data_IF_761976940901
#
_entry.id   IF_761976940901
#
_cell.length_a   1.000
_cell.length_b   1.000
_cell.length_c   1.000
_cell.angle_alpha   90.00
_cell.angle_beta   90.00
_cell.angle_gamma   90.00
#
_symmetry.space_group_name_H-M   'P 1'
#
loop_
_entity.id
_entity.type
_entity.pdbx_description
1 polymer ?
#
# COMPACT_ATOMS: atom_id res chain seq x y z
N UNK A 1 -20.55 -56.93 48.21
CA UNK A 1 -21.89 -56.41 47.50
C UNK A 1 -21.46 -54.84 48.41
N UNK A 2 -21.78 -54.38 49.18
CA UNK A 2 -20.91 -53.22 49.83
C UNK A 2 -19.90 -52.56 49.62
N UNK A 3 -18.88 -53.50 49.22
CA UNK A 3 -17.60 -52.79 48.85
C UNK A 3 -17.39 -52.47 47.46
N UNK A 4 -17.90 -53.37 46.54
CA UNK A 4 -18.18 -53.04 45.51
C UNK A 4 -19.18 -51.95 44.72
N UNK A 5 -19.97 -51.34 45.92
CA UNK A 5 -20.71 -49.91 45.40
C UNK A 5 -20.21 -49.31 45.76
N UNK A 6 -19.24 -49.39 47.32
CA UNK A 6 -17.87 -48.35 47.70
C UNK A 6 -17.12 -48.16 46.37
N UNK A 7 -16.43 -49.09 46.08
CA UNK A 7 -15.35 -48.82 44.82
C UNK A 7 -16.30 -48.19 43.16
N UNK A 8 -17.43 -48.17 43.01
CA UNK A 8 -17.99 -47.50 42.25
C UNK A 8 -18.44 -46.24 42.84
N UNK A 9 -18.32 -45.84 44.02
CA UNK A 9 -19.16 -44.58 44.32
C UNK A 9 -17.69 -43.99 44.39
N UNK A 10 -16.77 -44.13 44.92
CA UNK A 10 -15.46 -43.32 44.90
C UNK A 10 -14.70 -43.51 43.48
N UNK A 11 -14.95 -44.06 42.59
CA UNK A 11 -14.81 -43.89 41.32
C UNK A 11 -15.36 -42.47 40.48
N UNK A 12 -16.52 -42.42 41.04
CA UNK A 12 -17.24 -41.49 40.73
C UNK A 12 -17.44 -40.54 41.48
N UNK A 13 -17.21 -40.37 42.38
CA UNK A 13 -17.48 -38.93 43.82
C UNK A 13 -15.84 -38.16 43.43
N UNK A 14 -15.22 -39.64 43.44
CA UNK A 14 -12.91 -38.69 43.60
C UNK A 14 -12.93 -39.67 42.28
N UNK A 15 -12.60 -39.35 41.30
CA UNK A 15 -12.06 -39.98 39.91
C UNK A 15 -10.62 -39.68 40.21
N UNK A 16 -9.50 -39.66 39.60
CA UNK A 16 -8.07 -39.30 39.65
C UNK A 16 -7.66 -38.45 39.15
N UNK A 17 -8.54 -37.40 39.20
CA UNK A 17 -8.02 -36.51 38.30
C UNK A 17 -6.67 -35.82 38.02
N UNK A 18 -6.07 -36.47 38.45
CA UNK A 18 -4.72 -36.38 37.95
C UNK A 18 -4.23 -37.53 36.72
N UNK A 19 -4.79 -38.34 36.78
CA UNK A 19 -4.91 -39.04 35.61
C UNK A 19 -5.51 -38.51 34.59
N UNK A 20 -6.31 -37.88 34.68
CA UNK A 20 -7.42 -36.96 33.54
C UNK A 20 -6.21 -35.66 33.08
N UNK A 21 -6.05 -34.83 33.86
CA UNK A 21 -5.48 -34.05 33.53
C UNK A 21 -3.93 -33.95 32.93
N UNK A 22 -3.35 -35.46 33.10
CA UNK A 22 -2.33 -35.46 32.02
C UNK A 22 -2.75 -35.86 30.91
N UNK A 23 -3.71 -37.05 30.41
CA UNK A 23 -4.54 -37.13 29.73
C UNK A 23 -4.80 -35.56 28.52
N UNK A 24 -5.40 -34.93 29.63
CA UNK A 24 -5.96 -33.70 28.76
C UNK A 24 -5.47 -33.10 27.54
N UNK A 25 -3.96 -32.91 27.78
CA UNK A 25 -2.93 -32.13 26.25
C UNK A 25 -3.07 -33.75 25.28
N UNK A 26 -3.18 -35.01 25.05
CA UNK A 26 -3.65 -35.79 24.10
C UNK A 26 -4.88 -35.51 23.41
N UNK A 27 -5.78 -34.94 24.04
CA UNK A 27 -6.77 -34.29 23.49
C UNK A 27 -6.88 -33.05 22.67
N UNK A 28 -6.34 -32.18 23.71
CA UNK A 28 -6.50 -30.28 23.63
C UNK A 28 -5.06 -30.11 22.25
N UNK A 29 -4.09 -30.99 22.10
CA UNK A 29 -3.09 -30.23 21.22
C UNK A 29 -3.78 -30.46 19.89
N UNK A 30 -3.70 -32.05 19.68
CA UNK A 30 -4.86 -31.90 17.99
C UNK A 30 -5.85 -31.28 17.63
N UNK A 31 -6.50 -30.69 18.77
CA UNK A 31 -7.47 -29.86 18.34
C UNK A 31 -6.81 -28.13 18.11
N UNK A 32 -6.26 -27.67 19.06
CA UNK A 32 -5.66 -26.80 18.79
C UNK A 32 -5.05 -26.74 17.87
N UNK A 33 -4.01 -27.95 16.97
CA UNK A 33 -3.07 -27.61 15.79
C UNK A 33 -4.28 -27.83 14.73
N UNK A 34 -5.33 -28.38 14.38
CA UNK A 34 -6.29 -28.58 13.62
C UNK A 34 -6.70 -27.45 13.33
N UNK A 35 -7.42 -26.33 14.87
CA UNK A 35 -7.56 -25.05 14.50
C UNK A 35 -7.33 -24.19 13.85
N UNK A 36 -5.47 -24.18 14.35
CA UNK A 36 -4.55 -23.44 14.09
C UNK A 36 -4.18 -23.56 12.42
N UNK A 37 -4.68 -24.99 11.53
CA UNK A 37 -4.12 -25.03 10.11
C UNK A 37 -5.19 -24.93 9.71
N UNK A 38 -6.56 -24.93 9.74
CA UNK A 38 -8.27 -24.74 9.78
C UNK A 38 -8.09 -22.92 9.29
N UNK A 39 -7.75 -22.11 10.42
CA UNK A 39 -7.90 -20.71 10.44
C UNK A 39 -6.75 -20.52 9.66
N UNK A 40 -5.14 -20.38 9.84
CA UNK A 40 -4.28 -19.72 9.57
C UNK A 40 -3.90 -20.75 7.74
N UNK A 41 -4.04 -21.93 7.40
CA UNK A 41 -4.92 -22.36 6.34
C UNK A 41 -5.68 -21.14 5.37
N UNK A 42 -6.63 -21.39 6.01
CA UNK A 42 -7.65 -20.39 5.21
C UNK A 42 -7.21 -18.87 4.83
N UNK A 43 -6.21 -18.45 5.98
CA UNK A 43 -5.45 -17.07 5.94
C UNK A 43 -4.33 -17.09 4.74
N UNK A 44 -3.73 -18.09 4.94
CA UNK A 44 -2.73 -18.08 4.23
C UNK A 44 -2.79 -18.22 2.59
N UNK A 45 -4.13 -19.12 2.55
CA UNK A 45 -4.93 -19.24 0.88
C UNK A 45 -4.90 -17.86 0.89
N UNK A 46 -5.75 -17.17 1.15
CA UNK A 46 -6.42 -16.11 0.76
C UNK A 46 -5.31 -14.72 0.55
N UNK A 47 -4.21 -15.01 1.11
CA UNK A 47 -3.14 -14.21 1.30
C UNK A 47 -2.15 -13.99 0.06
N UNK A 48 -1.93 -16.10 -0.22
CA UNK A 48 -1.57 -16.55 -1.41
C UNK A 48 -2.46 -16.50 -2.73
N UNK A 49 -3.59 -16.28 -2.46
CA UNK A 49 -4.44 -16.10 -3.82
C UNK A 49 -4.63 -14.36 -4.06
N UNK A 50 -4.61 -14.28 -3.45
CA UNK A 50 -5.40 -12.58 -3.54
C UNK A 50 -3.89 -12.24 -4.15
N UNK A 51 -3.69 -12.22 -5.22
CA UNK A 51 -2.95 -11.27 -5.65
C UNK A 51 -3.04 -9.83 -5.48
N UNK A 52 -1.97 -9.47 -4.73
CA UNK A 52 -1.91 -7.67 -4.19
C UNK A 52 -2.12 -6.67 -5.63
N UNK A 53 -2.95 -5.88 -5.84
CA UNK A 53 -3.14 -4.94 -6.55
C UNK A 53 -1.78 -4.86 -7.15
N UNK A 54 -1.12 -4.53 -8.36
CA UNK A 54 -0.48 -4.16 -9.03
C UNK A 54 0.01 -2.95 -9.35
N UNK A 55 0.00 -1.93 -7.90
CA UNK A 55 -0.41 -0.53 -8.32
C UNK A 55 1.05 -0.37 -9.59
N UNK A 56 0.11 -0.23 -10.53
CA UNK A 56 1.15 0.45 -11.99
C UNK A 56 1.30 1.59 -11.86
N UNK A 57 2.58 2.32 -11.47
CA UNK A 57 2.77 3.75 -11.57
C UNK A 57 2.49 4.52 -13.32
N UNK A 58 1.20 5.54 -12.61
CA UNK A 58 0.79 5.71 -14.20
C UNK A 58 2.05 6.70 -14.66
N UNK A 59 2.75 6.73 -15.26
CA UNK A 59 3.53 7.43 -15.89
C UNK A 59 2.26 8.55 -16.28
N UNK A 60 2.96 9.77 -15.40
CA UNK A 60 2.43 10.80 -15.88
C UNK A 60 2.24 11.68 -16.93
N UNK A 61 2.06 11.42 -17.95
CA UNK A 61 1.86 11.93 -19.51
C UNK A 61 2.35 13.80 -19.24
N UNK A 62 2.68 13.98 -19.84
CA UNK A 62 3.33 15.82 -20.09
C UNK A 62 2.23 16.20 -20.56
N UNK A 63 1.44 17.67 -19.37
CA UNK A 63 0.78 17.87 -20.05
C UNK A 63 0.90 19.90 -21.16
N UNK A 64 -0.46 20.05 -22.18
CA UNK A 64 0.26 21.21 -22.37
C UNK A 64 -0.02 22.55 -21.58
N UNK A 65 1.15 23.18 -21.66
CA UNK A 65 0.20 24.36 -20.65
C UNK A 65 -0.60 25.23 -21.57
N UNK A 66 -1.38 26.04 -20.16
CA UNK A 66 -2.17 26.94 -20.54
C UNK A 66 -1.71 28.03 -21.31
N UNK A 67 -2.53 28.46 -22.28
CA UNK A 67 -2.02 29.91 -22.73
C UNK A 67 -2.69 31.14 -22.91
N UNK A 68 -1.59 32.36 -22.59
CA UNK A 68 -2.74 33.67 -22.82
C UNK A 68 -2.95 34.12 -23.84
N UNK A 69 -3.46 35.37 -23.84
CA UNK A 69 -4.69 35.68 -24.61
C UNK A 69 -3.56 36.13 -26.35
N UNK A 70 -2.39 35.91 -25.94
CA UNK A 70 -1.50 36.42 -27.16
C UNK A 70 -0.91 35.15 -27.80
N UNK A 71 -1.21 33.63 -26.88
CA UNK A 71 -0.99 32.31 -27.33
C UNK A 71 0.22 32.24 -26.69
N UNK A 72 1.24 32.76 -25.76
CA UNK A 72 2.06 32.22 -25.17
C UNK A 72 2.00 31.30 -24.03
N UNK A 73 2.85 30.29 -24.05
CA UNK A 73 2.65 29.24 -22.54
C UNK A 73 2.88 29.90 -21.27
N UNK A 74 1.92 29.79 -20.66
CA UNK A 74 1.98 30.35 -19.28
C UNK A 74 2.60 29.16 -18.08
N UNK A 75 3.39 28.91 -17.70
CA UNK A 75 4.26 28.00 -17.22
C UNK A 75 4.04 28.32 -15.08
N UNK A 76 3.18 28.00 -14.72
CA UNK A 76 2.99 28.16 -13.14
C UNK A 76 4.15 27.56 -12.19
N UNK A 77 4.30 28.59 -10.84
CA UNK A 77 4.94 28.35 -10.56
C UNK A 77 5.31 26.79 -9.77
N UNK A 78 6.28 26.43 -9.43
CA UNK A 78 6.48 25.09 -8.60
C UNK A 78 6.28 23.93 -9.38
N UNK A 79 6.14 24.34 -10.76
CA UNK A 79 5.40 23.18 -11.86
C UNK A 79 6.34 22.87 -12.92
N UNK A 80 7.26 21.87 -12.78
CA UNK A 80 8.65 21.62 -13.84
C UNK A 80 7.83 21.89 -15.07
N UNK A 81 8.96 21.84 -16.21
CA UNK A 81 8.25 22.37 -17.75
C UNK A 81 9.48 22.51 -18.39
N UNK A 82 9.39 22.25 -19.70
CA UNK A 82 9.87 22.31 -20.41
C UNK A 82 10.07 23.74 -21.53
N UNK A 83 10.39 24.39 -22.08
CA UNK A 83 10.54 25.58 -22.17
C UNK A 83 10.24 25.74 -23.85
N UNK A 84 10.56 24.93 -24.35
CA UNK A 84 11.10 24.01 -26.16
C UNK A 84 9.85 23.55 -26.47
N UNK A 85 9.71 22.28 -26.04
CA UNK A 85 8.51 21.40 -26.02
C UNK A 85 7.34 22.13 -25.68
N UNK A 86 6.99 22.96 -24.70
CA UNK A 86 6.29 23.64 -24.53
C UNK A 86 5.30 22.48 -23.63
N UNK A 87 5.81 22.08 -22.69
CA UNK A 87 5.19 20.65 -21.78
C UNK A 87 5.57 21.26 -20.63
N UNK A 88 4.42 20.66 -19.91
CA UNK A 88 4.29 20.57 -18.12
C UNK A 88 4.71 19.39 -17.89
N UNK A 89 5.19 19.36 -16.90
CA UNK A 89 5.82 17.63 -16.16
C UNK A 89 4.82 17.57 -14.99
N UNK A 90 5.10 16.14 -14.60
CA UNK A 90 4.26 16.16 -13.11
C UNK A 90 4.99 16.60 -12.18
N UNK A 91 4.98 17.36 -10.84
CA UNK A 91 5.40 17.43 -9.90
C UNK A 91 6.31 16.40 -9.42
N UNK A 92 7.91 17.16 -9.02
CA UNK A 92 9.05 16.05 -8.25
C UNK A 92 9.46 15.15 -9.94
N UNK A 93 8.87 16.00 -11.48
CA UNK A 93 10.04 15.38 -12.65
C UNK A 93 11.29 16.34 -12.74
N UNK A 94 12.76 15.81 -12.67
CA UNK A 94 13.51 16.63 -12.92
C UNK A 94 14.46 16.42 -14.25
N UNK A 95 13.76 15.27 -14.91
CA UNK A 95 14.54 15.41 -16.66
C UNK A 95 13.04 14.98 -17.63
N UNK A 96 12.82 15.68 -19.10
CA UNK A 96 11.78 15.28 -19.79
C UNK A 96 11.78 13.91 -19.96
N UNK A 97 10.83 13.40 -21.51
CA UNK A 97 11.34 12.13 -21.57
C UNK A 97 11.98 12.28 -22.58
N UNK A 98 12.27 13.15 -23.25
CA UNK A 98 13.81 13.30 -24.34
C UNK A 98 15.43 13.05 -23.21
N UNK A 99 15.20 13.43 -21.79
CA UNK A 99 16.43 13.27 -20.73
C UNK A 99 16.82 14.20 -20.75
N UNK A 100 16.74 15.86 -21.44
CA UNK A 100 17.05 16.65 -20.81
C UNK A 100 16.40 17.87 -19.43
N UNK A 101 17.38 18.72 -19.22
CA UNK A 101 17.11 19.20 -17.59
C UNK A 101 15.33 20.08 -17.67
N UNK A 102 14.27 19.90 -16.92
CA UNK A 102 13.55 20.72 -17.17
C UNK A 102 13.55 22.03 -16.60
N UNK A 103 12.75 23.12 -16.28
CA UNK A 103 13.02 24.27 -15.89
C UNK A 103 11.94 24.22 -14.52
N UNK A 104 11.92 24.78 -13.96
CA UNK A 104 11.07 25.18 -12.79
C UNK A 104 11.21 26.75 -12.04
N UNK A 105 9.82 27.55 -12.05
CA UNK A 105 9.99 29.16 -11.42
C UNK A 105 9.49 28.59 -10.08
N UNK A 106 10.78 29.36 -9.29
CA UNK A 106 10.42 29.22 -8.03
C UNK A 106 8.68 30.09 -7.20
N UNK A 107 8.32 29.12 -6.18
CA UNK A 107 7.19 29.57 -5.70
C UNK A 107 7.07 30.97 -4.68
N UNK A 108 8.21 30.92 -4.57
CA UNK A 108 8.81 31.89 -3.44
C UNK A 108 8.65 33.38 -3.99
N UNK A 109 9.75 33.50 -5.18
CA UNK A 109 9.98 34.54 -5.67
C UNK A 109 10.28 34.78 -7.69
N UNK A 110 9.69 33.39 -8.21
CA UNK A 110 9.62 33.59 -9.51
C UNK A 110 10.73 33.23 -10.39
N UNK A 111 12.02 33.67 -9.98
CA UNK A 111 13.00 32.88 -10.14
C UNK A 111 13.13 31.21 -10.99
N UNK A 112 13.51 31.18 -12.22
CA UNK A 112 13.80 30.45 -13.02
C UNK A 112 15.06 29.72 -12.92
N UNK A 113 14.75 28.46 -12.49
CA UNK A 113 16.17 27.65 -12.43
C UNK A 113 15.85 26.24 -12.71
N UNK A 114 16.81 24.97 -13.07
CA UNK A 114 16.66 23.24 -13.18
C UNK A 114 16.17 23.08 -12.08
N UNK A 115 15.76 21.98 -12.70
CA UNK A 115 14.15 21.55 -11.49
C UNK A 115 15.06 20.48 -10.79
N UNK A 116 16.31 20.28 -11.02
CA UNK A 116 16.81 19.11 -10.35
C UNK A 116 17.71 19.68 -9.33
N UNK A 117 17.73 21.08 -9.12
CA UNK A 117 17.92 21.68 -7.88
C UNK A 117 17.61 22.14 -7.14
N UNK A 118 17.84 21.82 -5.39
CA UNK A 118 16.38 21.43 -4.38
C UNK A 118 16.32 22.87 -3.45
N UNK A 119 17.38 23.57 -3.80
CA UNK A 119 17.61 25.30 -3.29
C UNK A 119 17.20 26.40 -4.67
N UNK A 120 16.70 27.58 -4.19
CA UNK A 120 16.57 28.73 -4.98
C UNK A 120 17.66 29.37 -5.10
N UNK A 121 18.62 29.73 -5.83
CA UNK A 121 19.88 30.80 -5.68
C UNK A 121 19.86 32.14 -5.62
N UNK A 122 18.18 32.44 -6.00
CA UNK A 122 17.95 33.93 -5.35
C UNK A 122 17.46 33.84 -4.11
N UNK A 123 16.35 33.22 -3.42
CA UNK A 123 15.96 33.46 -2.22
C UNK A 123 16.21 32.59 -1.35
N UNK A 124 16.90 31.93 -1.29
CA UNK A 124 17.26 30.29 -0.50
C UNK A 124 16.42 29.54 -0.57
N UNK A 125 15.21 29.60 -0.66
CA UNK A 125 13.92 28.45 -0.39
C UNK A 125 14.87 27.14 -0.86
N UNK A 126 14.52 25.86 -0.20
CA UNK A 126 14.86 24.97 -0.32
C UNK A 126 13.05 24.50 -0.71
N UNK A 127 13.38 23.75 -1.91
CA UNK A 127 11.87 23.09 -2.65
C UNK A 127 12.20 21.12 -2.76
N UNK A 128 11.81 20.68 -2.07
CA UNK A 128 11.84 19.55 -2.18
C UNK A 128 11.08 18.51 -2.62
N UNK A 129 10.64 19.08 -3.75
CA UNK A 129 9.22 18.27 -4.04
C UNK A 129 9.36 16.56 -4.56
N UNK A 130 9.18 16.30 -3.65
CA UNK A 130 8.65 14.55 -3.73
C UNK A 130 7.43 14.17 -5.11
N UNK A 131 7.61 13.61 -5.69
CA UNK A 131 6.78 12.96 -6.81
C UNK A 131 5.74 12.01 -5.90
N UNK A 132 4.23 12.90 -6.48
CA UNK A 132 3.01 12.52 -5.45
C UNK A 132 2.92 11.39 -6.66
N UNK A 133 2.92 10.26 -6.34
CA UNK A 133 2.34 9.00 -6.96
C UNK A 133 0.87 9.14 -7.07
N UNK A 134 0.07 9.52 -7.97
CA UNK A 134 -0.92 8.86 -8.58
C UNK A 134 -1.52 7.48 -8.80
N UNK A 135 -2.38 6.97 -7.73
CA UNK A 135 -1.96 5.83 -7.79
C UNK A 135 -4.05 5.93 -8.19
N UNK A 136 -3.88 5.63 -9.57
CA UNK A 136 -5.02 5.25 -10.56
C UNK A 136 -5.59 3.93 -10.23
N UNK A 137 -7.03 4.24 -9.47
CA UNK A 137 -7.29 3.13 -8.98
C UNK A 137 -7.97 2.24 -9.91
N UNK A 138 -7.43 1.29 -10.23
CA UNK A 138 -7.89 0.05 -11.45
C UNK A 138 -9.72 0.42 -11.87
N UNK A 139 -10.20 0.55 -12.58
CA UNK A 139 -11.10 1.22 -13.00
C UNK A 139 -12.07 -0.17 -13.71
N UNK A 140 -12.78 -0.92 -12.16
CA UNK A 140 -13.58 -2.25 -12.05
C UNK A 140 -13.62 -2.77 -11.13
N UNK A 141 -14.79 -3.33 -10.81
CA UNK A 141 -14.30 -4.56 -9.72
C UNK A 141 -13.49 -5.41 -9.62
N UNK A 142 -12.77 -6.14 -8.73
CA UNK A 142 -12.08 -7.17 -8.79
C UNK A 142 -12.42 -8.35 -9.77
N UNK A 143 -11.71 -8.70 -10.57
CA UNK A 143 -12.52 -10.23 -11.57
C UNK A 143 -12.18 -11.07 -10.32
N UNK A 144 -13.60 -11.62 -10.08
CA UNK A 144 -13.93 -12.74 -9.25
C UNK A 144 -15.29 -12.75 -8.43
N UNK A 145 -15.31 -11.41 -7.83
CA UNK A 145 -16.24 -10.84 -7.18
C UNK A 145 -18.04 -10.47 -7.60
N UNK A 146 -18.30 -11.70 -7.10
CA UNK A 146 -19.78 -11.90 -6.73
C UNK A 146 -20.94 -10.80 -7.36
N UNK A 147 -20.72 -10.91 -9.21
CA UNK A 147 -21.70 -10.34 -9.75
C UNK A 147 -22.81 -11.29 -10.55
N UNK A 148 -23.26 -12.88 -10.16
CA UNK A 148 -24.39 -13.26 -9.85
C UNK A 148 -24.83 -14.08 -8.78
N UNK A 149 -26.14 -12.80 -8.34
CA UNK A 149 -27.06 -12.86 -7.88
C UNK A 149 -28.22 -12.72 -8.17
#
# INVERSE_FOLDING_TARGET
>A
MIDELLKLLALIITPDWGALIVLLPLFIAPLVLLWFFATGGGWGLVALTKRRAQLTYADATPTPPERDAEGRPLYPAGRPYDARAAALYPVGATRSITGEPLLLACPGCSAVRLAEMTSCSACGMEIRVRPRVQIERPAGPPPGGAARA
#
